data_IF_985853396203
#
_entry.id   IF_985853396203
#
_cell.length_a   1.000
_cell.length_b   1.000
_cell.length_c   1.000
_cell.angle_alpha   90.00
_cell.angle_beta   90.00
_cell.angle_gamma   90.00
#
_symmetry.space_group_name_H-M   'P 1'
#
loop_
_entity.id
_entity.type
_entity.pdbx_description
1 polymer ?
#
# COMPACT_ATOMS: atom_id res chain seq x y z
N UNK A 1 -15.64 30.01 -7.90
CA UNK A 1 -15.81 29.59 -7.97
C UNK A 1 -15.13 28.16 -7.97
N UNK A 2 -15.86 26.95 -8.42
CA UNK A 2 -14.98 25.70 -7.38
C UNK A 2 -14.26 25.02 -8.61
N UNK A 3 -12.97 24.32 -8.00
CA UNK A 3 -12.36 23.77 -8.85
C UNK A 3 -12.40 22.23 -8.73
N UNK A 4 -11.33 21.59 -10.07
CA UNK A 4 -11.20 20.00 -9.79
C UNK A 4 -10.24 20.27 -9.54
N UNK A 5 -8.87 19.42 -8.70
CA UNK A 5 -7.90 19.37 -8.74
C UNK A 5 -7.21 17.57 -9.18
N UNK A 6 -6.02 17.18 -9.55
CA UNK A 6 -5.78 16.35 -9.40
C UNK A 6 -4.25 16.32 -9.35
N UNK A 7 -3.46 14.77 -8.51
CA UNK A 7 -1.89 14.66 -8.19
C UNK A 7 -1.53 13.88 -8.57
N UNK A 8 -1.01 12.58 -9.69
CA UNK A 8 -0.94 11.65 -9.80
C UNK A 8 0.61 11.33 -9.73
N UNK A 9 0.96 10.67 -8.98
CA UNK A 9 2.61 10.18 -8.88
C UNK A 9 2.90 8.82 -8.86
N UNK A 10 3.06 9.04 -10.43
CA UNK A 10 3.37 7.57 -10.86
C UNK A 10 4.95 6.87 -10.92
N UNK A 11 5.45 6.24 -10.47
CA UNK A 11 6.33 5.33 -9.92
C UNK A 11 6.57 3.87 -10.48
N UNK A 12 7.97 3.33 -10.85
CA UNK A 12 8.00 1.94 -10.63
C UNK A 12 6.99 1.00 -9.35
N UNK A 13 7.11 -0.65 -9.83
CA UNK A 13 6.22 -1.02 -9.28
C UNK A 13 6.40 -1.24 -7.80
N UNK A 14 5.01 -0.72 -6.75
CA UNK A 14 5.31 -1.06 -5.51
C UNK A 14 4.90 -2.37 -4.94
N UNK A 15 5.30 -2.39 -3.74
CA UNK A 15 5.10 -3.96 -2.64
C UNK A 15 3.18 -3.64 -2.60
N UNK A 16 2.92 -4.57 -3.24
CA UNK A 16 1.86 -4.92 -2.98
C UNK A 16 0.96 -4.79 -1.18
N UNK A 17 1.76 -5.17 -0.45
CA UNK A 17 1.66 -5.53 0.61
C UNK A 17 1.42 -4.46 1.86
N UNK A 18 1.72 -3.13 1.26
CA UNK A 18 1.32 -1.78 2.04
C UNK A 18 1.10 -0.72 1.14
N UNK A 19 0.55 -1.32 0.09
CA UNK A 19 -0.19 -0.13 -0.47
C UNK A 19 -1.65 0.03 -0.15
N UNK A 20 -2.72 -0.68 0.57
CA UNK A 20 -3.85 0.18 1.38
C UNK A 20 -3.38 0.71 2.77
N UNK A 21 -2.48 0.35 3.13
CA UNK A 21 -1.74 1.60 4.16
C UNK A 21 -1.72 2.65 3.74
N UNK A 22 -0.90 2.45 2.74
CA UNK A 22 -1.00 4.13 1.81
C UNK A 22 -1.60 4.45 1.14
N UNK A 23 -2.90 3.77 0.94
CA UNK A 23 -4.28 4.70 0.84
C UNK A 23 -4.71 5.11 1.76
N UNK A 24 -4.99 4.77 2.97
CA UNK A 24 -5.32 5.16 3.83
C UNK A 24 -4.34 6.36 4.87
N UNK A 25 -3.09 6.55 4.29
CA UNK A 25 -2.16 7.06 4.81
C UNK A 25 -2.42 8.58 3.72
N UNK A 26 -2.74 8.77 2.34
CA UNK A 26 -2.44 9.81 1.61
C UNK A 26 -3.40 10.40 1.73
N UNK A 27 -5.01 9.55 1.88
CA UNK A 27 -6.45 9.60 2.30
C UNK A 27 -6.02 10.96 3.61
N UNK A 28 -5.77 10.77 4.57
CA UNK A 28 -5.44 11.63 6.03
C UNK A 28 -5.14 12.87 5.77
N UNK A 29 -3.82 12.27 4.49
CA UNK A 29 -2.89 13.10 4.56
C UNK A 29 -3.23 14.36 3.52
N UNK A 30 -4.16 14.01 2.88
CA UNK A 30 -4.37 14.55 2.04
C UNK A 30 -5.89 15.57 2.72
N UNK A 31 -6.68 15.04 3.33
CA UNK A 31 -7.25 15.96 4.53
C UNK A 31 -6.82 17.32 4.99
N UNK A 32 -5.72 16.50 5.65
CA UNK A 32 -4.89 17.08 6.82
C UNK A 32 -4.15 18.33 6.11
N UNK A 33 -3.57 18.19 4.92
CA UNK A 33 -2.70 19.29 4.25
C UNK A 33 -3.47 20.11 3.35
N UNK A 34 -4.76 19.83 2.82
CA UNK A 34 -5.77 21.26 2.32
C UNK A 34 -6.76 22.10 3.26
N UNK A 35 -6.61 21.08 4.56
CA UNK A 35 -7.10 22.26 5.94
C UNK A 35 -5.78 22.69 6.32
N UNK A 36 -4.60 22.68 6.33
CA UNK A 36 -3.60 23.31 7.08
C UNK A 36 -2.99 24.42 5.96
N UNK A 37 -3.80 24.23 4.41
CA UNK A 37 -3.39 25.67 3.98
C UNK A 37 -4.78 26.03 3.32
N UNK A 38 -5.68 25.95 4.12
CA UNK A 38 -6.82 26.79 4.01
C UNK A 38 -7.59 26.50 2.60
N UNK A 39 -7.70 25.51 2.11
CA UNK A 39 -8.62 25.44 0.57
C UNK A 39 -9.62 24.34 1.23
N UNK A 40 -11.16 24.36 1.14
CA UNK A 40 -11.40 23.54 1.47
C UNK A 40 -11.91 22.83 0.45
N UNK A 41 -12.11 21.26 1.14
CA UNK A 41 -12.09 20.39 -0.18
C UNK A 41 -12.53 19.08 0.69
N UNK A 42 -14.03 18.84 0.15
CA UNK A 42 -14.74 18.03 0.91
C UNK A 42 -14.91 16.53 0.10
N UNK A 43 -14.58 16.74 -1.44
CA UNK A 43 -14.69 15.39 -2.21
C UNK A 43 -13.32 15.03 -2.67
N UNK A 44 -12.36 14.43 -1.75
CA UNK A 44 -11.17 13.64 -1.86
C UNK A 44 -11.05 12.43 -2.40
N UNK A 45 -10.79 11.76 -3.41
CA UNK A 45 -10.82 10.74 -4.30
C UNK A 45 -9.49 10.17 -4.14
N UNK A 46 -9.11 8.83 -3.25
CA UNK A 46 -7.60 7.95 -3.67
C UNK A 46 -7.70 6.90 -4.45
N UNK A 47 -7.02 7.15 -5.80
CA UNK A 47 -6.60 5.96 -6.46
C UNK A 47 -5.61 5.72 -6.32
N UNK A 48 -5.14 4.16 -6.19
CA UNK A 48 -3.85 3.69 -6.07
C UNK A 48 -3.51 2.01 -7.11
N UNK A 49 -2.52 1.78 -8.13
CA UNK A 49 -2.40 1.18 -8.73
C UNK A 49 -1.05 0.91 -7.91
N UNK A 50 0.21 -0.41 -8.28
CA UNK A 50 1.00 -1.00 -8.78
C UNK A 50 2.18 -0.02 -9.19
N UNK A 51 1.86 0.60 -9.86
CA UNK A 51 2.80 1.94 -10.33
C UNK A 51 1.91 3.37 -9.99
N UNK A 52 0.98 3.56 -9.32
CA UNK A 52 0.99 4.82 -9.36
C UNK A 52 -0.15 5.01 -7.92
N UNK A 53 0.04 6.54 -7.47
CA UNK A 53 -0.82 6.50 -6.26
C UNK A 53 -1.35 8.45 -7.21
N UNK A 54 -3.00 8.75 -6.79
CA UNK A 54 -3.84 9.45 -7.55
C UNK A 54 -4.48 10.52 -6.56
N UNK A 55 -4.62 11.44 -6.37
CA UNK A 55 -5.49 12.44 -5.37
C UNK A 55 -5.92 13.07 -6.13
N UNK A 56 -7.50 12.60 -6.47
CA UNK A 56 -8.70 13.61 -6.99
C UNK A 56 -9.74 14.63 -6.02
N UNK A 57 -9.40 15.33 -6.37
CA UNK A 57 -10.39 16.60 -5.40
C UNK A 57 -11.61 17.01 -6.57
N UNK A 58 -12.88 17.02 -6.61
CA UNK A 58 -13.93 17.58 -6.88
C UNK A 58 -14.21 19.01 -6.12
N UNK A 59 -14.45 20.16 -6.79
CA UNK A 59 -14.88 21.03 -5.99
C UNK A 59 -14.39 21.62 -5.14
N UNK A 60 -12.96 21.44 -5.19
CA UNK A 60 -12.31 22.35 -4.56
C UNK A 60 -12.22 23.87 -4.31
N UNK A 61 -12.26 24.35 -3.11
CA UNK A 61 -12.80 26.11 -3.22
C UNK A 61 -11.39 26.93 -4.14
N UNK A 62 -12.01 28.03 -5.10
CA UNK A 62 -10.89 28.58 -6.12
C UNK A 62 -9.60 29.31 -5.36
N UNK A 63 -10.22 29.79 -4.03
CA UNK A 63 -9.03 30.64 -3.18
C UNK A 63 -9.30 30.32 -1.16
N UNK A 64 -8.01 30.52 -0.77
CA UNK A 64 -8.23 30.57 0.87
C UNK A 64 -9.07 31.81 1.02
N UNK A 65 -9.58 31.46 2.04
CA UNK A 65 -10.41 32.45 2.76
C UNK A 65 -9.64 33.68 2.99
N UNK A 66 -10.01 34.49 2.98
CA UNK A 66 -9.42 36.07 3.88
C UNK A 66 -9.23 35.75 5.55
N UNK A 67 -8.18 36.19 5.57
CA UNK A 67 -7.30 35.98 7.41
C UNK A 67 -7.77 37.72 7.95
N UNK A 68 -8.46 37.45 8.97
CA UNK A 68 -8.50 38.90 9.62
C UNK A 68 -7.37 38.56 10.93
N UNK A 69 -6.26 39.52 10.99
CA UNK A 69 -5.01 39.00 11.71
C UNK A 69 -5.11 41.02 12.80
N UNK A 70 -5.80 40.36 13.76
CA UNK A 70 -5.54 41.58 15.26
C UNK A 70 -4.30 41.75 15.33
N UNK A 71 -3.14 42.93 15.07
CA UNK A 71 -1.99 43.35 15.42
C UNK A 71 -2.04 44.09 17.00
N UNK A 72 -1.85 43.75 18.01
CA UNK A 72 -1.76 45.07 18.80
C UNK A 72 -0.35 45.95 18.78
N UNK A 73 -1.13 47.62 19.07
CA UNK A 73 -0.10 48.77 18.69
C UNK A 73 0.05 49.15 20.16
N UNK A 74 0.56 50.62 19.70
CA UNK A 74 0.74 50.87 21.14
C UNK A 74 -0.32 51.50 22.05
N UNK A 75 0.01 52.02 23.55
CA UNK A 75 -1.22 52.09 24.08
C UNK A 75 -1.55 53.57 23.62
N UNK A 76 -3.14 53.23 23.77
CA UNK A 76 -4.10 54.14 23.14
C UNK A 76 -3.54 55.60 24.04
N UNK A 77 -2.37 55.84 25.42
CA UNK A 77 -2.19 56.98 25.84
C UNK A 77 -0.86 57.63 24.55
N UNK A 78 -0.29 56.57 24.04
CA UNK A 78 1.10 57.31 23.39
C UNK A 78 0.39 56.85 21.84
N UNK A 79 -0.50 56.29 21.23
CA UNK A 79 -1.31 56.27 19.77
C UNK A 79 -1.78 57.16 19.56
N UNK A 80 -2.55 58.47 20.86
CA UNK A 80 -3.55 59.32 20.38
C UNK A 80 -2.51 60.52 21.37
N UNK A 81 -2.82 62.17 20.73
CA UNK A 81 -3.07 63.31 21.52
C UNK A 81 -4.12 63.62 22.47
N UNK A 82 -4.17 64.81 23.23
CA UNK A 82 -4.99 65.34 23.99
C UNK A 82 -6.45 65.94 23.44
N UNK A 83 -6.24 66.13 21.90
CA UNK A 83 -7.28 66.28 20.71
C UNK A 83 -7.62 65.29 19.78
N UNK A 84 -7.61 63.85 20.85
CA UNK A 84 -7.26 62.55 20.07
C UNK A 84 -6.96 62.34 18.26
N UNK A 85 -5.97 63.11 17.94
CA UNK A 85 -5.36 63.15 17.08
C UNK A 85 -4.09 61.95 17.12
N UNK A 86 -4.00 61.16 15.63
CA UNK A 86 -3.06 60.04 15.38
C UNK A 86 -1.27 60.54 16.08
N UNK A 87 -0.70 60.49 16.87
CA UNK A 87 0.55 60.70 17.00
C UNK A 87 1.74 59.99 16.19
N UNK A 88 2.84 60.03 16.16
CA UNK A 88 4.25 59.68 15.58
C UNK A 88 3.91 57.95 15.59
N UNK A 89 3.81 57.83 16.93
CA UNK A 89 3.51 55.99 17.57
C UNK A 89 2.29 55.67 16.81
N UNK A 90 1.55 56.05 16.71
CA UNK A 90 0.35 55.51 16.24
C UNK A 90 0.11 55.44 14.47
N UNK A 91 0.66 56.68 13.92
CA UNK A 91 0.91 56.53 12.13
C UNK A 91 2.26 55.37 11.91
N UNK A 92 3.23 55.72 13.14
CA UNK A 92 4.10 54.74 12.68
C UNK A 92 4.29 53.31 12.96
N UNK A 93 2.91 52.54 13.04
CA UNK A 93 2.59 51.51 13.75
C UNK A 93 1.55 51.13 12.41
N UNK A 94 0.48 52.10 12.01
CA UNK A 94 -0.51 52.02 11.19
C UNK A 94 0.21 51.96 9.52
N UNK A 95 1.18 52.43 9.87
CA UNK A 95 1.74 52.57 8.22
C UNK A 95 2.66 51.34 8.21
N UNK A 96 3.61 50.55 9.22
CA UNK A 96 3.96 49.14 9.68
C UNK A 96 2.92 47.96 9.03
N UNK A 97 1.84 48.45 9.24
CA UNK A 97 0.39 47.64 8.66
C UNK A 97 -0.08 47.73 7.92
N UNK A 98 0.34 48.86 6.83
CA UNK A 98 -0.31 49.13 5.48
C UNK A 98 -2.10 49.75 5.53
N UNK A 99 -2.10 49.73 6.90
CA UNK A 99 -3.58 50.56 7.35
C UNK A 99 -3.26 52.11 7.32
N UNK A 100 -4.80 53.26 7.20
CA UNK A 100 -4.44 54.44 7.66
C UNK A 100 -4.79 54.35 9.19
N UNK A 101 -3.75 55.29 9.69
CA UNK A 101 -3.90 55.33 10.98
C UNK A 101 -5.67 55.76 11.57
N UNK A 102 -6.47 55.98 10.75
CA UNK A 102 -7.98 56.44 11.78
C UNK A 102 -8.27 55.03 11.41
N UNK A 103 -7.88 53.95 10.88
CA UNK A 103 -8.62 52.56 10.58
C UNK A 103 -8.27 51.67 11.97
N UNK A 104 -7.26 52.58 13.03
CA UNK A 104 -6.66 51.77 14.47
C UNK A 104 -7.60 51.42 15.15
N UNK A 105 -8.46 50.52 15.83
CA UNK A 105 -9.31 50.61 16.80
C UNK A 105 -8.80 50.76 18.31
N UNK A 106 -9.60 51.74 18.96
CA UNK A 106 -8.98 51.23 20.28
C UNK A 106 -10.03 49.97 21.53
N UNK A 107 -8.79 49.48 21.96
CA UNK A 107 -9.82 47.87 22.81
C UNK A 107 -8.84 47.88 23.91
N UNK A 108 -9.65 48.50 24.90
CA UNK A 108 -8.88 48.67 26.28
C UNK A 108 -7.91 49.65 26.26
N UNK A 109 -6.59 49.31 26.71
CA UNK A 109 -5.38 50.29 27.28
C UNK A 109 -4.53 50.21 25.77
N UNK A 110 -4.96 49.42 24.58
CA UNK A 110 -4.06 49.81 23.52
C UNK A 110 -5.07 49.53 22.65
N UNK A 111 -4.25 49.90 21.34
CA UNK A 111 -4.30 50.04 19.39
C UNK A 111 -4.43 48.57 18.99
N UNK A 112 -5.36 48.52 18.44
CA UNK A 112 -5.03 47.54 17.55
C UNK A 112 -5.48 47.35 16.10
N UNK A 113 -4.74 46.96 15.07
CA UNK A 113 -4.99 47.03 13.54
C UNK A 113 -5.64 46.05 13.28
N UNK A 114 -6.55 45.73 12.66
CA UNK A 114 -7.32 45.05 12.14
C UNK A 114 -6.84 44.84 10.46
N UNK A 115 -6.03 43.94 10.42
CA UNK A 115 -5.36 43.40 8.94
C UNK A 115 -6.10 42.23 8.27
N UNK A 116 -6.73 42.88 6.94
CA UNK A 116 -7.33 41.70 6.27
C UNK A 116 -5.55 41.34 5.28
N UNK A 117 -5.81 40.33 5.52
CA UNK A 117 -4.89 39.15 4.39
C UNK A 117 -5.60 38.74 3.43
N UNK A 118 -5.97 39.07 2.01
CA UNK A 118 -6.78 38.48 1.24
C UNK A 118 -6.20 37.02 0.87
N UNK A 119 -7.08 36.04 0.74
CA UNK A 119 -6.90 34.38 0.69
C UNK A 119 -6.08 34.53 -0.61
N UNK A 120 -4.96 33.41 -0.87
CA UNK A 120 -4.27 33.55 -2.23
C UNK A 120 -5.08 32.32 -3.08
N UNK A 121 -5.47 32.59 -4.58
CA UNK A 121 -5.51 31.06 -5.40
C UNK A 121 -5.23 29.99 -4.87
N UNK A 122 -6.22 29.35 -5.09
CA UNK A 122 -5.74 27.90 -5.03
C UNK A 122 -4.07 27.36 -6.18
N UNK A 123 -4.41 28.04 -7.24
CA UNK A 123 -3.28 27.75 -8.24
C UNK A 123 -1.62 27.95 -7.70
N UNK A 124 -2.18 29.46 -6.94
CA UNK A 124 -0.69 29.60 -5.99
C UNK A 124 -0.04 28.92 -4.90
N UNK A 125 -1.32 27.86 -4.63
CA UNK A 125 -1.23 26.92 -3.63
C UNK A 125 -0.83 25.86 -3.49
N UNK A 126 -1.24 25.58 -4.50
CA UNK A 126 -0.85 23.91 -5.05
C UNK A 126 0.60 23.03 -5.44
N UNK A 127 1.34 23.92 -5.91
CA UNK A 127 2.86 23.72 -5.69
C UNK A 127 3.42 22.75 -4.38
N UNK A 128 3.05 23.92 -3.43
CA UNK A 128 3.40 23.80 -2.15
C UNK A 128 2.53 22.37 -1.47
N UNK A 129 1.35 22.35 -1.76
CA UNK A 129 0.37 21.45 -1.22
C UNK A 129 1.08 20.37 -1.48
N UNK A 130 0.88 20.02 -3.24
CA UNK A 130 1.55 18.89 -3.67
C UNK A 130 2.52 17.89 -3.17
N UNK A 131 3.25 19.18 -3.55
CA UNK A 131 5.01 18.43 -2.86
C UNK A 131 4.80 17.93 -1.38
N UNK A 132 3.65 18.48 -0.21
CA UNK A 132 4.16 18.30 0.80
C UNK A 132 3.07 16.51 1.02
N UNK A 133 1.86 16.58 -0.13
CA UNK A 133 1.32 14.99 -0.47
C UNK A 133 2.59 13.72 -0.52
N UNK A 134 3.89 14.45 -1.58
CA UNK A 134 4.67 13.39 -1.89
C UNK A 134 5.40 13.29 -0.73
N UNK A 135 5.63 13.90 -0.05
CA UNK A 135 6.99 14.32 0.96
C UNK A 135 6.64 14.04 2.48
N UNK A 136 5.35 14.25 2.67
CA UNK A 136 4.59 13.57 3.88
C UNK A 136 3.92 12.26 4.05
N UNK A 137 4.31 11.43 2.81
CA UNK A 137 4.65 9.67 2.68
C UNK A 137 5.41 9.18 3.59
N UNK A 138 5.18 8.73 4.54
CA UNK A 138 6.16 7.69 5.13
C UNK A 138 6.10 6.43 4.95
N UNK A 139 7.02 5.47 4.52
CA UNK A 139 7.62 4.35 4.46
C UNK A 139 8.41 3.47 5.38
N UNK A 140 8.19 2.11 5.95
CA UNK A 140 9.08 1.38 6.68
C UNK A 140 10.65 1.11 5.84
N UNK A 141 10.51 1.50 4.60
CA UNK A 141 11.56 0.87 3.55
C UNK A 141 11.52 1.95 2.33
N UNK A 142 12.17 2.47 2.50
CA UNK A 142 12.40 3.62 1.03
C UNK A 142 13.97 3.60 0.47
N UNK A 143 14.04 4.22 -0.38
CA UNK A 143 14.72 4.26 -1.18
C UNK A 143 15.26 5.74 -1.79
N UNK A 144 16.32 5.82 -2.27
CA UNK A 144 17.30 6.74 -2.90
C UNK A 144 17.48 6.17 -4.23
N UNK A 145 17.66 7.21 -5.27
CA UNK A 145 18.21 6.47 -6.93
C UNK A 145 18.56 7.45 -7.49
N UNK A 146 19.85 7.13 -8.40
CA UNK A 146 20.24 8.03 -9.15
C UNK A 146 20.96 9.11 -8.04
N UNK A 147 21.74 9.93 -8.30
CA UNK A 147 21.97 11.30 -7.54
C UNK A 147 21.14 11.95 -6.49
N UNK A 148 19.69 11.45 -6.69
CA UNK A 148 18.49 12.34 -5.58
C UNK A 148 19.17 11.75 -4.20
N UNK A 149 18.78 12.45 -3.38
CA UNK A 149 18.68 12.51 -1.92
C UNK A 149 17.44 12.18 -1.52
N UNK A 150 16.64 12.75 -2.21
CA UNK A 150 14.91 12.70 -2.20
C UNK A 150 14.65 10.76 -2.10
N UNK A 151 13.47 10.24 -1.00
CA UNK A 151 13.64 9.30 -0.77
C UNK A 151 11.85 8.91 -0.68
N UNK A 152 11.91 7.52 -2.09
CA UNK A 152 10.74 7.18 -2.13
C UNK A 152 10.42 5.78 -1.88
N UNK A 153 9.29 5.12 -2.22
CA UNK A 153 9.32 3.46 -1.87
C UNK A 153 9.61 3.02 -2.99
N UNK A 154 9.81 3.74 -4.06
CA UNK A 154 10.32 3.36 -5.61
C UNK A 154 10.30 4.65 -6.32
N UNK A 155 11.31 4.68 -7.06
CA UNK A 155 11.57 5.55 -7.91
C UNK A 155 10.71 6.44 -8.49
N UNK A 156 10.17 7.74 -8.62
CA UNK A 156 9.54 8.35 -9.16
C UNK A 156 9.69 8.97 -10.28
N UNK A 157 8.76 8.54 -11.30
CA UNK A 157 8.80 8.60 -12.72
C UNK A 157 8.05 9.38 -13.74
N UNK A 158 7.17 9.75 -13.27
CA UNK A 158 6.39 10.71 -13.61
C UNK A 158 5.26 11.46 -12.76
N UNK A 159 4.77 13.00 -13.13
CA UNK A 159 3.99 13.49 -11.94
C UNK A 159 3.08 14.07 -12.89
N UNK A 160 1.60 13.89 -12.63
CA UNK A 160 0.52 14.66 -13.70
C UNK A 160 0.03 15.84 -12.30
N UNK A 161 -0.23 17.05 -12.31
CA UNK A 161 -0.65 17.89 -11.90
C UNK A 161 -1.59 19.00 -12.24
N UNK A 162 -2.69 19.14 -11.89
CA UNK A 162 -3.39 19.90 -12.83
C UNK A 162 -4.53 20.35 -11.93
N UNK A 163 -4.82 21.86 -12.15
CA UNK A 163 -5.90 22.58 -11.35
C UNK A 163 -6.72 22.94 -12.55
N UNK A 164 -7.97 21.92 -12.89
CA UNK A 164 -9.19 22.04 -13.84
C UNK A 164 -8.05 21.28 -15.30
N UNK A 165 -7.88 22.40 -16.25
CA UNK A 165 -6.87 22.27 -17.43
C UNK A 165 -5.59 23.17 -17.63
N UNK A 166 -5.35 23.42 -16.30
CA UNK A 166 -3.88 24.13 -16.09
C UNK A 166 -3.11 23.54 -15.41
N UNK A 167 -2.30 23.55 -15.57
CA UNK A 167 -0.59 22.41 -15.40
C UNK A 167 -0.38 23.34 -14.01
N UNK A 168 -0.01 22.65 -12.71
CA UNK A 168 0.18 23.02 -11.92
C UNK A 168 2.17 23.19 -11.62
N UNK A 169 2.98 23.76 -12.35
CA UNK A 169 4.28 23.31 -12.00
C UNK A 169 4.78 22.94 -10.98
N UNK A 170 5.29 22.28 -10.26
CA UNK A 170 6.03 21.30 -9.23
C UNK A 170 7.47 20.49 -10.06
N UNK A 171 8.19 19.85 -9.15
CA UNK A 171 9.35 19.22 -9.45
C UNK A 171 9.58 18.63 -7.85
N UNK A 172 9.49 17.11 -8.09
CA UNK A 172 9.88 16.20 -7.13
C UNK A 172 11.83 15.17 -7.64
N UNK A 173 12.22 15.30 -7.07
CA UNK A 173 13.18 14.39 -7.49
C UNK A 173 13.87 14.52 -9.23
N UNK A 174 13.94 15.49 -9.76
CA UNK A 174 14.29 15.90 -10.97
C UNK A 174 12.73 15.99 -11.92
N UNK A 175 11.67 15.27 -11.37
CA UNK A 175 10.43 14.81 -12.26
C UNK A 175 9.67 16.20 -12.18
N UNK A 176 9.45 16.86 -13.00
CA UNK A 176 8.39 18.45 -13.41
C UNK A 176 7.20 17.32 -13.50
N UNK A 177 6.30 18.24 -13.14
CA UNK A 177 5.18 17.78 -13.60
C UNK A 177 4.75 18.40 -15.09
N UNK A 178 3.14 18.07 -15.06
CA UNK A 178 2.94 18.02 -16.56
C UNK A 178 1.44 17.76 -16.92
N UNK A 179 0.77 17.36 -17.65
CA UNK A 179 -0.66 16.21 -18.00
C UNK A 179 -0.17 15.51 -18.31
N UNK A 180 0.75 14.75 -18.87
CA UNK A 180 0.96 13.29 -19.53
C UNK A 180 1.16 12.10 -18.31
N UNK A 181 0.16 11.16 -18.50
CA UNK A 181 0.48 10.50 -17.33
C UNK A 181 1.17 8.97 -18.82
N UNK A 182 1.37 7.39 -18.06
CA UNK A 182 1.47 6.39 -18.68
C UNK A 182 0.34 5.49 -18.50
N UNK A 183 0.21 4.90 -19.38
CA UNK A 183 -0.68 3.93 -19.80
C UNK A 183 -0.44 2.44 -19.04
N UNK A 184 -1.34 1.52 -19.57
CA UNK A 184 -0.70 -0.17 -19.04
C UNK A 184 0.80 -0.28 -20.03
N UNK A 185 1.93 -0.43 -19.37
CA UNK A 185 2.99 -1.04 -19.89
C UNK A 185 3.39 -1.99 -20.82
N UNK A 186 2.38 -2.74 -21.44
CA UNK A 186 2.43 -3.71 -22.32
C UNK A 186 1.65 -2.99 -23.13
N UNK A 187 0.06 -2.84 -23.06
CA UNK A 187 -1.56 -2.74 -23.78
C UNK A 187 -1.43 -1.15 -24.67
N UNK A 188 -0.71 -0.38 -23.71
CA UNK A 188 -0.58 1.41 -24.22
C UNK A 188 1.10 1.27 -24.00
N UNK A 189 1.35 1.58 -25.16
CA UNK A 189 2.56 2.59 -25.34
C UNK A 189 2.94 3.78 -25.27
N UNK A 190 1.75 4.42 -25.84
CA UNK A 190 1.75 5.91 -25.93
C UNK A 190 1.49 6.67 -24.70
N UNK A 191 1.98 7.73 -24.77
CA UNK A 191 1.80 9.02 -23.76
C UNK A 191 0.40 9.10 -23.18
N UNK A 192 -0.60 9.27 -22.34
CA UNK A 192 -1.61 9.06 -22.32
C UNK A 192 -1.50 10.84 -21.31
N UNK A 193 -2.40 11.78 -22.32
CA UNK A 193 -2.62 13.28 -21.86
C UNK A 193 -3.63 13.51 -21.04
N UNK A 194 -3.84 13.60 -20.31
CA UNK A 194 -5.03 14.15 -18.90
C UNK A 194 -5.64 15.44 -19.67
N UNK A 195 -6.37 15.53 -20.15
CA UNK A 195 -7.01 16.64 -20.23
C UNK A 195 -7.70 18.26 -19.16
N UNK A 196 -8.28 16.82 -18.37
CA UNK A 196 -9.07 17.63 -17.02
C UNK A 196 -9.10 16.19 -16.22
N UNK A 197 -9.22 17.16 -15.26
CA UNK A 197 -9.41 15.56 -13.47
C UNK A 197 -10.11 14.86 -13.65
N UNK A 198 -11.40 15.71 -13.76
CA UNK A 198 -12.53 14.83 -14.67
C UNK A 198 -12.46 13.75 -15.14
N UNK A 199 -11.50 13.86 -16.75
CA UNK A 199 -11.63 12.78 -17.66
C UNK A 199 -10.74 11.55 -17.08
N UNK A 200 -9.75 11.66 -15.94
CA UNK A 200 -8.77 11.05 -15.42
C UNK A 200 -9.36 9.41 -15.48
N UNK A 201 -10.47 8.92 -14.42
CA UNK A 201 -10.43 7.80 -14.51
C UNK A 201 -11.17 7.13 -15.89
N UNK A 202 -11.47 7.89 -16.61
CA UNK A 202 -11.90 7.06 -17.65
C UNK A 202 -10.66 7.26 -18.80
N UNK A 203 -10.20 7.88 -18.98
CA UNK A 203 -8.82 8.20 -20.09
C UNK A 203 -7.90 7.12 -19.77
N UNK A 204 -7.57 7.07 -18.36
CA UNK A 204 -6.68 5.92 -17.52
C UNK A 204 -7.11 4.36 -18.08
N UNK A 205 -8.94 4.36 -18.10
CA UNK A 205 -9.38 3.35 -18.55
C UNK A 205 -9.02 2.62 -20.16
N UNK A 206 -9.23 3.74 -20.89
CA UNK A 206 -9.13 3.48 -22.57
C UNK A 206 -7.54 3.78 -22.97
N UNK A 207 -6.56 3.69 -21.27
CA UNK A 207 -5.15 3.37 -21.90
C UNK A 207 -4.82 1.56 -20.87
N UNK A 208 -6.07 0.86 -20.47
CA UNK A 208 -5.75 -0.21 -20.21
C UNK A 208 -5.74 0.07 -18.73
N UNK A 209 -5.87 1.27 -18.01
CA UNK A 209 -5.40 0.93 -16.67
C UNK A 209 -6.73 1.46 -15.69
N UNK A 210 -7.25 0.28 -15.07
CA UNK A 210 -8.24 0.55 -13.84
C UNK A 210 -7.57 1.48 -12.57
N UNK A 211 -7.86 2.57 -12.46
CA UNK A 211 -7.26 3.08 -11.36
C UNK A 211 -7.73 2.66 -9.85
N UNK A 212 -8.85 3.16 -10.41
CA UNK A 212 -10.04 2.65 -9.00
C UNK A 212 -9.84 1.21 -8.07
N UNK A 213 -9.00 1.23 -7.10
CA UNK A 213 -8.80 -0.02 -6.52
C UNK A 213 -9.98 -0.94 -6.01
N UNK A 214 -11.20 -0.05 -5.85
CA UNK A 214 -12.13 -0.83 -5.52
C UNK A 214 -12.77 -1.81 -6.00
N UNK A 215 -13.17 -0.76 -7.33
CA UNK A 215 -14.09 -1.29 -8.63
C UNK A 215 -12.56 -2.39 -9.28
N UNK A 216 -11.37 -2.36 -9.07
CA UNK A 216 -10.45 -3.79 -9.96
C UNK A 216 -10.55 -4.76 -8.87
N UNK A 217 -10.85 -4.50 -7.59
CA UNK A 217 -10.66 -5.30 -6.61
C UNK A 217 -11.97 -6.03 -6.84
N UNK A 218 -13.09 -5.84 -7.11
CA UNK A 218 -14.58 -6.13 -7.77
C UNK A 218 -14.68 -7.13 -8.80
N UNK A 219 -14.38 -6.46 -10.06
CA UNK A 219 -13.69 -7.20 -11.33
C UNK A 219 -13.09 -8.60 -11.44
N UNK A 220 -11.84 -8.30 -10.04
CA UNK A 220 -11.15 -9.60 -9.88
C UNK A 220 -11.92 -10.86 -9.31
N UNK A 221 -13.05 -10.38 -8.32
CA UNK A 221 -13.44 -10.93 -7.50
C UNK A 221 -14.52 -11.92 -8.20
N UNK A 222 -15.74 -10.63 -9.33
CA UNK A 222 -16.27 -11.36 -10.33
C UNK A 222 -16.11 -12.15 -11.15
N UNK A 223 -14.54 -11.79 -11.62
CA UNK A 223 -14.01 -12.57 -12.67
C UNK A 223 -13.73 -14.01 -12.33
N UNK A 224 -12.90 -14.34 -11.26
CA UNK A 224 -12.54 -15.57 -10.60
C UNK A 224 -13.65 -16.48 -10.45
N UNK A 225 -14.68 -15.74 -9.87
CA UNK A 225 -16.20 -16.50 -9.68
C UNK A 225 -16.81 -16.76 -10.97
N UNK A 226 -16.97 -16.37 -12.07
CA UNK A 226 -16.99 -16.64 -13.41
C UNK A 226 -16.53 -17.67 -13.90
N UNK A 227 -15.04 -17.39 -13.78
CA UNK A 227 -14.08 -18.85 -14.55
C UNK A 227 -14.48 -19.71 -13.13
N UNK A 228 -14.61 -19.64 -11.80
CA UNK A 228 -15.05 -21.26 -11.21
C UNK A 228 -16.09 -21.60 -11.45
N UNK A 229 -17.20 -20.74 -11.97
CA UNK A 229 -18.63 -21.57 -12.09
C UNK A 229 -18.37 -21.81 -13.40
N UNK A 230 -17.56 -21.49 -14.41
CA UNK A 230 -17.87 -21.93 -15.62
C UNK A 230 -16.95 -23.62 -15.74
N UNK A 231 -16.18 -23.51 -14.80
CA UNK A 231 -15.52 -25.58 -14.23
C UNK A 231 -16.15 -26.02 -12.95
N UNK A 232 -17.40 -25.60 -12.55
CA UNK A 232 -18.60 -26.42 -12.42
C UNK A 232 -17.75 -26.33 -10.70
N UNK A 233 -17.08 -25.24 -10.31
CA UNK A 233 -16.37 -25.45 -8.98
C UNK A 233 -16.54 -24.29 -7.88
N UNK A 234 -15.80 -23.76 -6.65
CA UNK A 234 -15.70 -23.07 -6.32
C UNK A 234 -14.91 -22.23 -5.98
N UNK A 235 -13.97 -20.96 -5.49
CA UNK A 235 -13.20 -20.19 -5.29
C UNK A 235 -12.74 -20.54 -3.52
N UNK A 236 -11.60 -20.87 -3.37
CA UNK A 236 -11.45 -20.52 -1.80
C UNK A 236 -10.94 -19.57 -2.06
N UNK A 237 -12.12 -18.72 -1.05
CA UNK A 237 -11.80 -17.22 -0.88
C UNK A 237 -10.77 -17.28 0.31
N UNK A 238 -10.30 -15.87 -0.35
CA UNK A 238 -9.06 -15.72 0.57
C UNK A 238 -9.01 -13.80 0.55
N UNK A 239 -9.39 -13.16 1.06
CA UNK A 239 -9.63 -11.77 1.34
C UNK A 239 -8.20 -11.24 1.01
N UNK A 240 -6.90 -11.53 2.03
CA UNK A 240 -5.65 -10.88 1.89
C UNK A 240 -5.07 -11.44 0.26
N UNK A 241 -5.43 -12.49 -0.57
CA UNK A 241 -4.45 -12.79 -1.54
C UNK A 241 -5.59 -11.92 -2.59
N UNK A 242 -6.77 -11.77 -2.45
CA UNK A 242 -7.65 -10.52 -3.44
C UNK A 242 -6.79 -9.83 -3.31
N UNK A 243 -6.44 -8.79 -1.71
CA UNK A 243 -6.08 -7.50 -1.53
C UNK A 243 -5.11 -7.74 -2.29
N UNK A 244 -3.72 -8.16 -2.36
CA UNK A 244 -2.75 -8.61 -2.82
C UNK A 244 -2.31 -8.82 -4.44
N UNK A 245 -3.12 -9.72 -4.58
CA UNK A 245 -3.46 -9.33 -6.40
C UNK A 245 -4.13 -8.12 -6.77
N UNK A 246 -4.74 -7.38 -6.28
CA UNK A 246 -5.35 -5.84 -6.74
C UNK A 246 -4.51 -5.18 -6.74
N UNK A 247 -3.65 -5.26 -6.12
CA UNK A 247 -1.90 -4.50 -6.32
C UNK A 247 -1.15 -4.95 -6.94
N UNK A 248 -1.28 -5.95 -7.55
CA UNK A 248 -0.31 -6.82 -8.21
C UNK A 248 -0.62 -6.30 -10.29
N UNK A 249 -2.23 -5.67 -10.02
CA UNK A 249 -2.13 -5.74 -11.17
C UNK A 249 -3.16 -4.54 -11.49
N UNK A 250 -2.90 -3.75 -13.16
CA UNK A 250 -3.60 -2.56 -13.80
C UNK A 250 -5.11 -2.53 -14.54
N UNK A 251 -4.77 -3.98 -14.46
CA UNK A 251 -5.72 -4.18 -16.13
C UNK A 251 -6.31 -6.12 -15.71
N UNK A 252 -6.99 -6.25 -14.77
CA UNK A 252 -7.31 -7.83 -14.30
C UNK A 252 -7.52 -8.75 -15.89
N UNK A 253 -7.40 -9.45 -15.42
CA UNK A 253 -7.83 -10.62 -16.42
C UNK A 253 -7.74 -12.07 -15.97
N UNK A 254 -9.00 -12.55 -14.91
CA UNK A 254 -8.47 -13.91 -14.57
C UNK A 254 -8.64 -15.17 -15.85
N UNK A 255 -7.99 -15.90 -15.48
CA UNK A 255 -7.86 -17.36 -15.82
C UNK A 255 -7.57 -18.36 -15.15
N UNK A 256 -7.97 -19.81 -15.39
CA UNK A 256 -7.00 -21.00 -14.53
C UNK A 256 -6.43 -21.57 -15.22
N UNK A 257 -5.33 -22.52 -14.91
CA UNK A 257 -5.44 -23.37 -15.06
C UNK A 257 -5.18 -24.88 -14.81
N UNK A 258 -4.54 -26.00 -15.09
CA UNK A 258 -4.66 -27.23 -14.68
C UNK A 258 -3.41 -28.01 -13.73
N UNK A 259 -3.49 -28.35 -13.05
CA UNK A 259 -2.73 -29.77 -12.34
C UNK A 259 -2.98 -30.87 -12.77
N UNK A 260 -1.93 -31.61 -12.88
CA UNK A 260 -2.62 -32.88 -12.94
C UNK A 260 -2.57 -34.02 -11.86
N UNK A 261 -3.65 -34.60 -11.87
CA UNK A 261 -4.81 -35.37 -11.39
C UNK A 261 -3.77 -35.99 -10.03
N UNK A 262 -2.60 -36.55 -10.45
CA UNK A 262 -1.58 -37.22 -9.41
C UNK A 262 -1.07 -36.45 -8.19
N UNK A 263 -1.44 -35.24 -8.45
CA UNK A 263 -0.78 -34.12 -7.02
C UNK A 263 -2.28 -33.86 -6.14
N UNK A 264 -3.37 -34.08 -6.74
CA UNK A 264 -4.76 -34.08 -5.57
C UNK A 264 -3.95 -35.48 -4.34
N UNK A 265 -3.19 -36.53 -4.78
CA UNK A 265 -3.19 -37.24 -3.68
C UNK A 265 -2.41 -36.99 -2.36
N UNK A 266 -1.76 -35.64 -2.51
CA UNK A 266 -0.94 -35.24 -1.95
C UNK A 266 -1.83 -34.53 -0.93
N UNK A 267 -0.95 -34.44 0.28
CA UNK A 267 -1.85 -33.78 1.55
C UNK A 267 -2.11 -32.05 1.21
N UNK A 268 -3.69 -31.70 1.50
CA UNK A 268 -4.11 -30.56 0.56
C UNK A 268 -3.21 -29.38 1.41
N UNK A 269 -2.43 -29.09 2.35
CA UNK A 269 -1.29 -27.97 2.42
C UNK A 269 -0.06 -28.22 2.09
N UNK A 270 0.22 -29.18 0.97
CA UNK A 270 1.21 -29.64 0.15
C UNK A 270 1.17 -28.87 -1.42
N UNK A 271 0.19 -29.07 -1.49
CA UNK A 271 -0.36 -28.35 -2.61
C UNK A 271 -1.37 -26.58 -2.73
N UNK A 272 -1.58 -26.39 -1.80
CA UNK A 272 -2.20 -25.47 -1.85
C UNK A 272 -1.51 -24.23 -1.52
N UNK A 273 -0.33 -24.63 -0.66
CA UNK A 273 0.65 -23.67 -0.19
C UNK A 273 1.83 -23.09 -1.35
N UNK A 274 2.28 -23.58 -2.32
CA UNK A 274 2.76 -23.71 -3.18
C UNK A 274 1.93 -22.61 -4.35
N UNK A 275 0.80 -23.07 -4.38
CA UNK A 275 0.02 -22.14 -5.27
C UNK A 275 -0.71 -20.88 -4.67
N UNK A 276 -0.80 -20.58 -3.66
CA UNK A 276 -1.88 -19.19 -2.91
C UNK A 276 -0.55 -18.51 -2.18
N UNK A 277 0.46 -19.16 -1.78
CA UNK A 277 1.42 -18.20 -1.15
C UNK A 277 2.94 -17.68 -1.94
N UNK A 278 3.17 -18.93 -2.90
CA UNK A 278 4.29 -18.73 -3.98
C UNK A 278 3.65 -18.40 -4.99
N UNK A 279 2.77 -17.80 -5.69
CA UNK A 279 2.32 -18.07 -6.73
C UNK A 279 1.50 -17.17 -7.02
N UNK A 280 0.49 -16.69 -6.04
CA UNK A 280 -0.70 -15.92 -5.60
C UNK A 280 -1.96 -16.82 -6.45
N UNK A 281 -2.18 -17.75 -6.65
CA UNK A 281 -3.16 -18.80 -7.45
C UNK A 281 -4.24 -19.19 -6.19
N UNK A 282 -5.40 -19.31 -6.96
CA UNK A 282 -6.61 -19.31 -6.45
C UNK A 282 -6.95 -21.06 -6.19
N UNK A 283 -7.07 -22.03 -5.39
CA UNK A 283 -7.28 -23.36 -5.43
C UNK A 283 -8.78 -23.51 -6.10
N UNK A 284 -9.51 -24.26 -6.78
CA UNK A 284 -10.95 -24.62 -7.09
C UNK A 284 -11.47 -25.99 -6.06
N UNK A 285 -12.58 -25.68 -5.29
CA UNK A 285 -12.89 -27.08 -4.58
C UNK A 285 -14.19 -27.61 -5.59
N UNK A 286 -14.44 -28.54 -5.60
CA UNK A 286 -15.63 -29.11 -5.57
C UNK A 286 -16.75 -28.33 -4.48
N UNK A 287 -18.14 -28.91 -4.56
CA UNK A 287 -19.05 -29.04 -3.29
C UNK A 287 -19.07 -29.52 -2.18
N UNK A 288 -18.25 -30.77 -2.23
CA UNK A 288 -17.40 -31.11 -0.66
C UNK A 288 -16.49 -31.07 -0.07
N UNK A 289 -16.15 -29.68 -0.68
CA UNK A 289 -15.03 -28.90 -0.15
C UNK A 289 -13.52 -30.01 -0.67
N UNK A 290 -13.83 -30.73 -1.37
CA UNK A 290 -12.23 -31.22 -1.89
C UNK A 290 -11.65 -30.58 -3.28
N UNK A 291 -10.20 -30.26 -2.94
CA UNK A 291 -9.75 -29.98 -4.67
C UNK A 291 -9.88 -30.30 -5.60
N UNK A 292 -10.33 -29.82 -6.67
CA UNK A 292 -9.80 -29.67 -8.10
C UNK A 292 -9.13 -29.59 -8.66
N UNK A 293 -8.85 -30.22 -9.77
CA UNK A 293 -7.52 -30.22 -10.59
C UNK A 293 -7.32 -29.15 -11.56
N UNK A 294 -7.61 -27.80 -10.60
CA UNK A 294 -7.65 -26.44 -11.05
C UNK A 294 -7.07 -25.97 -10.16
N UNK A 295 -6.72 -24.31 -10.77
CA UNK A 295 -6.38 -23.40 -10.23
C UNK A 295 -6.89 -21.96 -10.65
N UNK A 296 -6.94 -20.97 -10.54
CA UNK A 296 -7.48 -19.53 -10.41
C UNK A 296 -6.33 -18.73 -10.44
N UNK A 297 -5.88 -17.75 -11.41
CA UNK A 297 -5.30 -16.54 -11.60
C UNK A 297 -5.65 -15.40 -12.00
N UNK A 298 -4.93 -14.25 -11.84
CA UNK A 298 -5.18 -12.96 -12.31
C UNK A 298 -4.15 -12.52 -13.25
N UNK A 299 -4.28 -12.39 -14.71
CA UNK A 299 -3.43 -11.79 -15.89
C UNK A 299 -3.37 -10.40 -15.41
N UNK A 300 -2.18 -9.48 -15.17
CA UNK A 300 -1.86 -8.29 -15.93
C UNK A 300 -1.77 -8.05 -17.01
N UNK A 301 -2.80 -7.83 -17.64
CA UNK A 301 -2.91 -7.01 -19.25
C UNK A 301 -4.53 -8.05 -19.95
N UNK A 302 -4.50 -7.60 -21.73
CA UNK A 302 -5.51 -8.49 -21.92
C UNK A 302 -5.53 -9.65 -22.27
N UNK A 303 -6.30 -10.49 -23.30
CA UNK A 303 -7.12 -11.70 -23.84
C UNK A 303 -6.17 -12.63 -24.67
N UNK A 304 -4.69 -11.78 -25.15
CA UNK A 304 -4.35 -12.09 -26.08
C UNK A 304 -3.20 -13.19 -25.69
N UNK A 305 -3.19 -14.18 -26.64
CA UNK A 305 -2.67 -15.37 -26.54
C UNK A 305 -2.76 -15.66 -24.89
N UNK A 306 -3.81 -15.59 -24.62
CA UNK A 306 -4.25 -16.70 -22.55
C UNK A 306 -3.82 -18.00 -23.04
N UNK A 307 -3.78 -18.64 -23.85
CA UNK A 307 -3.94 -20.33 -23.64
C UNK A 307 -2.17 -20.27 -23.24
N UNK A 308 -1.12 -19.20 -23.89
CA UNK A 308 0.30 -19.40 -23.33
C UNK A 308 0.34 -18.89 -22.36
N UNK A 309 -0.16 -18.48 -21.54
CA UNK A 309 -0.49 -17.60 -20.41
C UNK A 309 -0.66 -18.88 -19.36
N UNK A 310 -1.75 -19.32 -19.74
CA UNK A 310 -1.83 -20.68 -19.20
C UNK A 310 -1.40 -21.44 -18.83
N UNK A 311 -1.09 -21.75 -20.17
CA UNK A 311 0.23 -23.22 -20.18
C UNK A 311 1.99 -22.86 -19.42
N UNK A 312 2.31 -21.71 -19.41
CA UNK A 312 3.39 -21.01 -18.74
C UNK A 312 3.13 -20.93 -17.04
N UNK A 313 1.63 -20.94 -16.72
CA UNK A 313 1.66 -20.54 -15.01
C UNK A 313 1.74 -22.11 -14.74
N UNK A 314 0.86 -22.96 -15.53
CA UNK A 314 0.97 -24.85 -14.85
C UNK A 314 1.86 -25.47 -15.55
N UNK A 315 3.12 -24.56 -16.06
CA UNK A 315 4.57 -25.60 -15.60
C UNK A 315 5.12 -24.84 -15.13
N UNK A 316 5.38 -23.56 -14.55
CA UNK A 316 5.70 -23.01 -13.18
C UNK A 316 5.42 -23.91 -11.92
N UNK A 317 3.44 -23.84 -12.24
CA UNK A 317 3.30 -24.43 -10.77
C UNK A 317 3.53 -26.07 -10.76
N UNK A 318 3.24 -26.98 -11.71
CA UNK A 318 4.06 -28.18 -11.93
C UNK A 318 5.35 -28.80 -11.21
N UNK A 319 6.55 -27.62 -11.63
CA UNK A 319 7.80 -27.89 -11.22
C UNK A 319 7.33 -27.83 -9.40
N UNK A 320 6.87 -27.02 -9.01
CA UNK A 320 6.72 -26.53 -7.26
C UNK A 320 6.17 -27.52 -6.84
N UNK A 321 4.72 -28.32 -7.35
CA UNK A 321 4.23 -29.93 -7.12
C UNK A 321 5.02 -30.95 -6.94
N UNK A 322 5.71 -30.79 -8.38
CA UNK A 322 6.70 -32.16 -8.43
C UNK A 322 7.92 -31.98 -7.06
N UNK A 323 8.25 -31.17 -6.67
CA UNK A 323 8.79 -30.26 -5.73
C UNK A 323 8.56 -31.01 -4.60
N UNK A 324 7.56 -30.13 -4.00
CA UNK A 324 6.49 -30.92 -2.90
C UNK A 324 6.11 -32.13 -2.57
N UNK A 325 5.84 -32.73 -3.82
CA UNK A 325 5.86 -34.47 -4.08
C UNK A 325 7.41 -35.10 -3.40
N UNK A 326 8.35 -34.99 -4.35
CA UNK A 326 9.32 -35.38 -3.92
C UNK A 326 10.13 -35.37 -2.43
N UNK A 327 9.35 -34.12 -1.79
CA UNK A 327 9.57 -33.71 -0.09
C UNK A 327 8.41 -34.80 0.32
N UNK A 328 7.40 -34.92 -0.11
CA UNK A 328 6.41 -35.57 0.65
C UNK A 328 6.74 -37.19 0.95
N UNK A 329 7.06 -37.66 -0.22
CA UNK A 329 6.94 -38.93 -0.55
C UNK A 329 8.64 -39.45 0.34
N UNK A 330 9.36 -38.54 0.02
CA UNK A 330 10.82 -38.69 1.26
C UNK A 330 11.08 -38.61 2.34
N UNK A 331 9.79 -38.13 2.91
CA UNK A 331 10.09 -37.78 4.64
C UNK A 331 9.21 -38.74 5.09
N UNK A 332 8.36 -39.66 4.14
CA UNK A 332 7.58 -40.55 4.73
C UNK A 332 8.44 -42.04 4.26
N UNK A 333 9.40 -41.86 4.15
CA UNK A 333 10.66 -43.29 3.71
C UNK A 333 10.82 -43.73 5.32
N UNK A 334 10.74 -43.06 6.38
CA UNK A 334 11.42 -43.14 7.23
C UNK A 334 10.51 -42.96 8.48
N UNK A 335 10.62 -43.15 9.40
CA UNK A 335 9.84 -43.05 10.75
C UNK A 335 10.48 -41.56 11.85
N UNK A 336 9.48 -40.97 12.38
CA UNK A 336 10.21 -39.45 13.24
C UNK A 336 11.23 -40.20 14.19
N UNK A 337 11.50 -41.14 14.46
CA UNK A 337 12.56 -42.15 15.39
C UNK A 337 13.57 -42.38 14.10
N UNK A 338 13.42 -42.63 13.16
CA UNK A 338 14.47 -43.16 12.34
C UNK A 338 15.06 -41.91 11.60
N UNK A 339 14.58 -40.60 11.36
CA UNK A 339 14.93 -39.26 11.51
C UNK A 339 16.08 -38.50 12.54
N UNK A 340 15.56 -38.76 13.64
CA UNK A 340 16.55 -38.69 14.78
C UNK A 340 18.32 -38.69 14.60
N UNK A 341 18.77 -39.55 14.52
CA UNK A 341 19.80 -40.39 14.05
C UNK A 341 20.82 -38.65 12.76
N UNK A 342 20.00 -38.62 11.80
CA UNK A 342 20.31 -37.70 11.17
C UNK A 342 20.25 -36.00 11.19
N UNK A 343 19.70 -35.91 13.13
CA UNK A 343 20.12 -34.54 13.35
C UNK A 343 21.61 -34.40 13.75
N UNK A 344 22.64 -35.06 13.82
CA UNK A 344 23.75 -34.74 13.94
C UNK A 344 24.62 -34.19 12.86
N UNK A 345 23.58 -34.14 11.77
CA UNK A 345 23.74 -33.22 10.31
C UNK A 345 24.06 -31.78 10.55
N UNK A 346 22.84 -31.34 11.62
CA UNK A 346 22.59 -30.12 11.99
C UNK A 346 23.21 -29.29 13.06
N UNK A 347 23.88 -29.08 12.99
CA UNK A 347 24.90 -27.58 14.30
C UNK A 347 23.78 -27.07 14.75
N UNK A 348 23.82 -27.14 16.24
CA UNK A 348 22.84 -26.38 16.69
C UNK A 348 23.25 -25.10 17.27
N UNK A 349 24.58 -24.87 17.57
CA UNK A 349 25.35 -23.89 17.93
C UNK A 349 26.98 -24.21 18.46
N UNK A 350 27.48 -23.18 18.18
CA UNK A 350 29.23 -23.28 18.43
C UNK A 350 29.44 -23.79 20.12
N UNK A 351 29.72 -25.18 20.19
CA UNK A 351 30.33 -25.17 21.91
C UNK A 351 29.24 -25.75 22.29
N UNK A 352 27.79 -26.21 21.62
CA UNK A 352 26.89 -26.81 22.22
C UNK A 352 26.85 -28.27 21.28
N UNK A 353 27.28 -28.21 20.39
CA UNK A 353 26.70 -29.56 19.80
C UNK A 353 25.51 -29.47 18.73
N UNK A 354 25.32 -30.69 18.36
CA UNK A 354 24.46 -30.60 16.75
C UNK A 354 22.44 -30.65 17.58
N UNK A 355 21.79 -30.79 16.60
CA UNK A 355 20.51 -31.05 17.35
C UNK A 355 19.89 -32.23 17.75
N UNK A 356 20.67 -33.17 17.92
CA UNK A 356 20.24 -34.44 18.05
C UNK A 356 20.71 -34.27 19.75
N UNK A 357 21.97 -33.66 20.20
CA UNK A 357 22.67 -33.05 21.22
C UNK A 357 21.16 -32.08 22.65
N UNK A 358 20.55 -31.06 21.27
CA UNK A 358 19.82 -30.42 21.93
C UNK A 358 18.68 -31.05 22.28
N UNK A 359 18.24 -32.01 21.40
CA UNK A 359 17.24 -33.30 21.72
C UNK A 359 17.49 -34.11 23.21
N UNK A 360 18.60 -34.36 22.98
CA UNK A 360 18.89 -35.18 24.20
C UNK A 360 19.10 -34.15 25.40
N UNK A 361 19.23 -32.97 25.59
CA UNK A 361 19.36 -32.23 26.64
C UNK A 361 18.13 -31.71 27.42
N UNK A 362 17.50 -31.52 26.49
CA UNK A 362 15.57 -31.24 26.42
C UNK A 362 15.10 -33.00 27.47
N UNK A 363 15.64 -34.24 26.61
CA UNK A 363 15.01 -35.35 27.13
C UNK A 363 15.26 -35.40 28.72
N UNK A 364 16.88 -34.98 29.01
CA UNK A 364 17.60 -34.94 30.41
C UNK A 364 16.17 -34.16 31.43
N UNK A 365 16.32 -32.75 30.83
CA UNK A 365 15.54 -31.86 31.55
C UNK A 365 14.15 -32.21 31.99
N UNK A 366 13.28 -32.93 30.75
CA UNK A 366 12.18 -33.37 31.04
C UNK A 366 11.88 -34.65 31.96
N UNK A 367 12.54 -35.64 32.08
CA UNK A 367 13.00 -36.66 33.39
C UNK A 367 13.34 -36.07 34.17
N UNK A 368 13.95 -34.95 34.48
CA UNK A 368 14.31 -34.63 35.75
C UNK A 368 13.49 -33.29 36.26
N UNK A 369 12.25 -33.26 35.71
CA UNK A 369 11.18 -32.01 36.19
C UNK A 369 9.80 -32.97 36.46
N UNK A 370 10.06 -34.10 35.70
CA UNK A 370 8.48 -34.26 34.89
C UNK A 370 7.87 -35.10 36.69
N UNK A 371 8.47 -35.39 37.79
CA UNK A 371 7.77 -35.64 39.25
C UNK A 371 7.03 -34.42 39.53
N UNK A 372 7.30 -33.44 39.23
CA UNK A 372 7.04 -32.04 40.17
C UNK A 372 6.03 -31.41 39.30
N UNK A 373 5.89 -31.93 37.99
CA UNK A 373 4.85 -31.35 37.22
C UNK A 373 3.34 -31.79 36.90
N UNK A 374 3.66 -33.23 38.43
CA UNK A 374 2.60 -33.60 38.70
C UNK A 374 1.59 -34.37 37.68
N UNK A 375 2.39 -35.34 36.13
CA UNK A 375 1.83 -36.01 35.18
C UNK A 375 1.08 -37.04 36.14
N UNK A 376 0.06 -37.33 35.01
CA UNK A 376 -0.44 -38.80 35.23
C UNK A 376 0.85 -39.48 34.02
N UNK A 377 0.39 -41.12 34.70
CA UNK A 377 1.53 -42.22 33.67
C UNK A 377 1.81 -41.80 32.09
N UNK A 378 0.11 -41.67 31.41
CA UNK A 378 -0.08 -41.51 30.19
C UNK A 378 0.85 -40.20 29.50
N UNK A 379 0.65 -38.98 30.69
CA UNK A 379 1.25 -37.78 30.35
C UNK A 379 2.70 -37.91 30.73
N UNK A 380 3.72 -38.51 31.73
CA UNK A 380 4.47 -38.69 31.97
C UNK A 380 5.56 -39.60 30.76
N UNK A 381 4.81 -40.84 29.79
CA UNK A 381 5.02 -41.19 28.51
C UNK A 381 5.09 -40.19 27.45
N UNK A 382 4.32 -39.50 27.54
CA UNK A 382 4.32 -38.48 26.15
C UNK A 382 5.25 -37.68 26.31
N UNK A 383 5.37 -37.04 27.84
CA UNK A 383 6.08 -35.94 28.19
C UNK A 383 7.87 -36.59 27.48
N UNK A 384 8.33 -37.58 28.01
CA UNK A 384 9.56 -38.76 27.82
C UNK A 384 9.75 -38.53 26.31
N UNK A 385 8.86 -38.63 25.87
CA UNK A 385 8.37 -38.96 24.12
C UNK A 385 8.72 -37.79 23.10
N UNK A 386 7.71 -36.95 23.81
CA UNK A 386 7.85 -35.70 22.93
C UNK A 386 9.21 -34.74 22.94
N UNK A 387 10.27 -34.68 23.84
CA UNK A 387 11.68 -34.44 23.89
C UNK A 387 12.70 -35.45 22.61
N UNK A 388 12.29 -36.45 22.70
CA UNK A 388 13.25 -37.86 22.11
C UNK A 388 12.64 -37.49 20.63
N UNK A 389 11.69 -37.46 19.99
CA UNK A 389 10.82 -36.93 18.75
C UNK A 389 11.36 -35.05 18.24
N UNK A 390 11.55 -33.97 19.69
CA UNK A 390 11.80 -32.85 19.01
C UNK A 390 12.43 -32.26 18.26
N UNK A 391 12.77 -32.37 17.46
CA UNK A 391 13.86 -31.99 16.49
C UNK A 391 13.88 -32.66 15.11
N UNK A 392 13.55 -33.81 14.94
CA UNK A 392 12.86 -34.72 14.03
C UNK A 392 12.68 -34.01 12.90
N UNK A 393 11.28 -32.84 12.73
CA UNK A 393 10.87 -32.20 12.02
C UNK A 393 11.54 -31.29 11.18
N UNK A 394 12.69 -30.52 12.03
CA UNK A 394 13.89 -30.01 10.74
C UNK A 394 14.25 -30.40 10.01
N UNK A 395 14.31 -31.80 9.88
CA UNK A 395 14.41 -32.84 8.75
C UNK A 395 13.54 -32.99 7.62
N UNK A 396 12.18 -32.64 7.66
CA UNK A 396 11.76 -32.50 6.62
C UNK A 396 11.09 -31.14 6.34
N UNK A 397 11.15 -31.39 5.10
CA UNK A 397 11.25 -29.85 4.01
C UNK A 397 10.23 -29.54 3.46
#
# INVERSE_FOLDING_TARGET
MSKNLLLEIGTEEMPANIMSGVVDQLKALAASQFEAHRIAAENITIYATPRRLAVLVKDAADRQPDEEVKKRGPSVKAAFDADGNPTRAAQGFARGQHIDPSELVKEGEYTWAHVVHAGKKVEDVLPELFLSLITGLNFTRSMRWADEEAHFIRPVRWIVALCDKEIIPMEFAHVKSGNVSRGHRFLCKEPVVISDPLSYKETMRHAFVIVDQDERREMIRTGLLAVADKLGGHVWHNADLLEEINYLVEYPTPLYGRIDDEFLKLPVPAVVTPMRDHQRYYPVRNEDGSLMPYFLTVRNGGTKALENVQHGNEKVLRARLDDAKFFFENDRKKTLEGHRDDLTRINYQEGMGDMRDKADRLQKLTEANRKDWGFTAEEAADADRAPFLSKSFHLYT
#
